data_IF_784662247295
#
_entry.id   IF_784662247295
#
_cell.length_a   1.000
_cell.length_b   1.000
_cell.length_c   1.000
_cell.angle_alpha   90.00
_cell.angle_beta   90.00
_cell.angle_gamma   90.00
#
_symmetry.space_group_name_H-M   'P 1'
#
loop_
_entity.id
_entity.type
_entity.pdbx_description
1 polymer ?
#
# COMPACT_ATOMS: atom_id res chain seq x y z
N UNK A 1 -22.39 -8.96 17.85
CA UNK A 1 -21.87 -9.05 16.89
C UNK A 1 -21.28 -7.88 16.12
N UNK A 2 -20.12 -7.06 16.32
CA UNK A 2 -18.58 -7.49 16.14
C UNK A 2 -17.60 -7.35 17.00
N UNK A 3 -17.03 -8.26 16.65
CA UNK A 3 -15.94 -9.06 17.66
C UNK A 3 -14.76 -7.74 17.98
N UNK A 4 -15.00 -6.72 17.44
CA UNK A 4 -14.02 -5.32 17.38
C UNK A 4 -13.76 -4.64 18.16
N UNK A 5 -15.03 -4.52 19.44
CA UNK A 5 -14.59 -3.54 20.73
C UNK A 5 -13.92 -4.61 21.58
N UNK A 6 -13.09 -5.62 21.28
CA UNK A 6 -13.00 -6.42 22.39
C UNK A 6 -11.29 -6.19 22.35
N UNK A 7 -10.60 -5.87 21.47
CA UNK A 7 -9.43 -5.34 20.48
C UNK A 7 -8.85 -3.99 21.35
N UNK A 8 -7.30 -3.98 21.68
CA UNK A 8 -6.83 -2.83 22.48
C UNK A 8 -6.63 -1.79 21.26
N UNK A 9 -6.65 -1.90 20.26
CA UNK A 9 -6.86 -0.66 19.14
C UNK A 9 -8.13 -0.51 18.37
N UNK A 10 -9.13 -0.59 19.26
CA UNK A 10 -10.36 -0.51 19.04
C UNK A 10 -10.70 0.75 18.83
N UNK A 11 -11.25 2.10 18.07
CA UNK A 11 -11.27 3.04 18.05
C UNK A 11 -10.12 4.24 17.54
N UNK A 12 -9.06 3.14 17.51
CA UNK A 12 -7.19 3.86 17.27
C UNK A 12 -7.46 3.57 15.54
N UNK A 13 -7.71 2.61 15.07
CA UNK A 13 -7.31 2.58 13.58
C UNK A 13 -8.79 3.09 12.99
N UNK A 14 -8.55 4.09 11.81
CA UNK A 14 -9.53 4.41 10.99
C UNK A 14 -10.74 3.70 10.67
N UNK A 15 -10.87 2.06 10.26
CA UNK A 15 -11.55 1.30 10.16
C UNK A 15 -12.58 1.03 11.48
N UNK A 16 -12.05 1.22 12.80
CA UNK A 16 -12.93 0.62 13.60
C UNK A 16 -13.05 2.20 14.08
N UNK A 17 -13.24 3.56 13.89
CA UNK A 17 -13.60 3.92 14.46
C UNK A 17 -15.30 4.47 13.88
N UNK A 18 -16.11 5.47 14.85
CA UNK A 18 -17.30 6.00 14.48
C UNK A 18 -17.52 7.43 14.64
N UNK A 19 -18.32 7.89 14.15
CA UNK A 19 -18.62 9.29 14.04
C UNK A 19 -18.66 10.06 15.54
N UNK A 20 -18.45 11.03 15.51
CA UNK A 20 -17.94 12.15 14.79
C UNK A 20 -16.42 12.14 14.37
N UNK A 21 -15.64 11.46 15.06
CA UNK A 21 -14.27 11.67 14.45
C UNK A 21 -13.56 10.75 13.50
N UNK A 22 -14.52 9.45 12.63
CA UNK A 22 -14.49 9.02 11.91
C UNK A 22 -14.37 9.76 10.63
N UNK A 23 -15.74 10.60 10.47
CA UNK A 23 -15.64 11.51 9.54
C UNK A 23 -14.63 12.57 9.43
N UNK A 24 -14.20 12.72 10.51
CA UNK A 24 -13.06 14.05 10.93
C UNK A 24 -11.87 13.89 10.25
N UNK A 25 -11.62 12.24 11.12
CA UNK A 25 -10.26 11.29 10.51
C UNK A 25 -10.25 10.74 9.12
N UNK A 26 -11.48 10.68 8.19
CA UNK A 26 -11.39 9.99 6.99
C UNK A 26 -11.35 11.51 6.14
N UNK A 27 -12.10 12.36 6.13
CA UNK A 27 -11.71 13.56 5.81
C UNK A 27 -9.63 14.67 5.61
N UNK A 28 -8.62 13.80 6.61
CA UNK A 28 -7.90 14.15 6.43
C UNK A 28 -7.24 13.23 5.89
N UNK A 29 -7.30 11.70 5.93
CA UNK A 29 -6.79 11.06 5.39
C UNK A 29 -6.88 10.98 3.47
N UNK A 30 -8.37 11.44 3.43
CA UNK A 30 -8.70 11.40 1.48
C UNK A 30 -8.31 12.81 1.48
N UNK A 31 -7.86 13.94 2.35
CA UNK A 31 -7.36 14.92 1.67
C UNK A 31 -5.52 14.80 0.99
N UNK A 32 -4.85 13.46 1.61
CA UNK A 32 -3.80 13.17 1.28
C UNK A 32 -3.93 12.64 -0.12
N UNK A 33 -4.98 12.29 -0.21
CA UNK A 33 -4.89 11.18 -1.96
C UNK A 33 -5.59 12.03 -2.88
N UNK A 34 -4.93 12.89 -3.14
CA UNK A 34 -4.80 14.06 -3.97
C UNK A 34 -4.77 13.16 -5.45
N UNK A 35 -5.17 13.85 -6.67
CA UNK A 35 -4.88 13.26 -7.82
C UNK A 35 -3.46 13.10 -8.33
N UNK A 36 -2.67 13.99 -8.01
CA UNK A 36 -1.32 14.15 -7.91
C UNK A 36 -0.62 13.30 -7.57
N UNK A 37 -0.75 13.13 -6.10
CA UNK A 37 -0.69 11.59 -5.38
C UNK A 37 -0.74 10.21 -6.39
N UNK A 38 -2.19 10.41 -6.74
CA UNK A 38 -2.57 9.13 -7.58
C UNK A 38 -2.10 8.63 -8.81
N UNK A 39 -1.65 9.94 -9.57
CA UNK A 39 -0.89 10.05 -11.04
C UNK A 39 0.56 9.65 -10.06
N UNK A 40 1.52 9.55 -9.17
CA UNK A 40 2.06 9.36 -9.08
C UNK A 40 2.39 7.80 -8.43
N UNK A 41 1.47 7.32 -8.07
CA UNK A 41 0.86 5.78 -7.76
C UNK A 41 0.92 4.78 -9.46
N UNK A 42 0.44 5.55 -10.21
CA UNK A 42 -0.21 5.14 -11.83
C UNK A 42 0.80 4.94 -12.36
N UNK A 43 1.51 6.08 -12.13
CA UNK A 43 3.08 6.50 -13.25
C UNK A 43 4.18 6.74 -11.93
N UNK A 44 4.53 5.43 -11.07
CA UNK A 44 5.43 5.91 -10.79
C UNK A 44 6.83 6.53 -11.61
N UNK A 45 7.49 6.97 -11.05
CA UNK A 45 8.56 7.74 -11.98
C UNK A 45 9.69 7.10 -12.08
N UNK A 46 9.28 5.69 -11.85
CA UNK A 46 10.36 4.49 -12.05
C UNK A 46 9.57 3.08 -12.51
N UNK A 47 10.61 2.29 -12.87
CA UNK A 47 9.75 1.50 -13.98
C UNK A 47 9.42 -0.02 -12.98
N UNK A 48 8.76 0.11 -11.97
CA UNK A 48 8.12 -1.59 -10.88
C UNK A 48 7.75 -2.22 -11.05
N UNK A 49 6.74 -2.17 -12.08
CA UNK A 49 5.77 -3.22 -13.00
C UNK A 49 6.53 -3.42 -13.78
N UNK A 50 7.39 -2.96 -14.67
CA UNK A 50 7.95 -2.99 -15.58
C UNK A 50 9.58 -4.01 -15.63
N UNK A 51 10.19 -3.28 -14.09
CA UNK A 51 11.42 -4.29 -13.91
C UNK A 51 10.82 -6.10 -13.53
N UNK A 52 9.74 -5.89 -12.70
CA UNK A 52 9.53 -7.04 -12.02
C UNK A 52 9.23 -7.98 -13.55
N UNK A 53 8.33 -7.49 -14.38
CA UNK A 53 8.24 -7.65 -15.61
C UNK A 53 9.21 -8.62 -16.37
N UNK A 54 10.66 -7.34 -16.63
CA UNK A 54 12.00 -7.47 -17.12
C UNK A 54 12.54 -8.78 -16.75
N UNK A 55 11.97 -9.54 -15.60
CA UNK A 55 12.48 -10.25 -14.42
C UNK A 55 12.33 -11.73 -15.01
N UNK A 56 10.94 -11.54 -16.08
CA UNK A 56 10.05 -13.02 -15.74
C UNK A 56 10.43 -13.57 -17.57
N UNK A 57 10.84 -14.62 -17.59
CA UNK A 57 11.20 -15.44 -18.61
C UNK A 57 10.35 -16.21 -19.48
N UNK A 58 10.42 -16.17 -20.65
CA UNK A 58 9.63 -16.50 -21.18
C UNK A 58 9.43 -18.40 -21.36
N UNK A 59 8.48 -18.69 -20.99
CA UNK A 59 8.61 -20.51 -21.00
C UNK A 59 8.91 -20.76 -19.70
N UNK A 60 9.39 -20.32 -18.74
CA UNK A 60 9.99 -20.58 -17.47
C UNK A 60 9.15 -20.47 -16.35
N UNK A 61 8.71 -21.81 -15.69
CA UNK A 61 7.78 -21.41 -14.22
C UNK A 61 8.69 -20.92 -13.63
N UNK A 62 7.48 -20.23 -12.90
CA UNK A 62 7.84 -19.28 -11.75
C UNK A 62 6.63 -18.77 -10.37
N UNK A 63 6.64 -18.33 -9.54
CA UNK A 63 5.55 -18.17 -8.45
C UNK A 63 5.07 -16.61 -8.64
N UNK A 64 3.91 -16.55 -9.38
CA UNK A 64 3.65 -15.38 -9.71
C UNK A 64 3.31 -14.36 -8.50
N UNK A 65 2.90 -15.26 -7.14
CA UNK A 65 2.40 -14.52 -6.42
C UNK A 65 3.58 -13.85 -5.09
N UNK A 66 5.04 -14.42 -5.13
CA UNK A 66 5.93 -14.08 -4.94
C UNK A 66 6.80 -13.43 -5.47
N UNK A 67 6.84 -13.84 -6.49
CA UNK A 67 7.81 -12.58 -7.78
C UNK A 67 6.98 -11.43 -8.31
N UNK A 68 5.92 -11.60 -8.27
CA UNK A 68 4.83 -10.43 -8.91
C UNK A 68 4.25 -9.71 -7.88
N UNK A 69 3.11 -10.68 -7.60
CA UNK A 69 1.69 -10.38 -7.44
C UNK A 69 1.73 -9.21 -5.94
N UNK A 70 3.03 -9.47 -5.02
CA UNK A 70 3.38 -9.25 -3.73
C UNK A 70 4.11 -7.59 -3.95
N UNK A 71 4.81 -7.56 -5.09
CA UNK A 71 5.74 -6.28 -5.15
C UNK A 71 4.86 -5.23 -5.01
N UNK A 72 3.74 -5.48 -6.46
CA UNK A 72 3.46 -4.11 -6.99
C UNK A 72 2.23 -3.15 -5.86
N UNK A 73 1.23 -3.78 -4.97
CA UNK A 73 0.83 -3.40 -4.24
C UNK A 73 1.95 -2.71 -2.99
N UNK A 74 2.87 -3.42 -2.61
CA UNK A 74 4.08 -2.71 -1.59
C UNK A 74 4.58 -1.80 -1.82
N UNK A 75 4.85 -1.62 -3.19
CA UNK A 75 5.71 -0.24 -3.58
C UNK A 75 4.60 0.48 -3.62
N UNK A 76 3.52 0.27 -4.01
CA UNK A 76 2.19 1.10 -4.40
C UNK A 76 1.80 2.07 -2.65
N UNK A 77 1.76 1.35 -1.80
CA UNK A 77 1.40 1.72 -0.07
C UNK A 77 2.99 2.53 -0.08
N UNK A 78 3.58 2.42 -0.23
CA UNK A 78 5.22 3.06 0.23
C UNK A 78 5.20 4.10 -0.75
N UNK A 79 5.12 4.12 -1.90
CA UNK A 79 4.76 5.69 -2.58
C UNK A 79 3.93 6.42 -1.71
N UNK A 80 2.28 5.95 -1.35
CA UNK A 80 1.45 6.56 -1.00
C UNK A 80 1.73 7.19 0.61
N UNK A 81 2.71 6.52 1.45
CA UNK A 81 3.34 6.86 2.68
C UNK A 81 4.53 7.71 2.82
N UNK A 82 5.29 8.12 1.24
CA UNK A 82 6.57 8.91 1.41
C UNK A 82 7.68 8.03 1.36
N UNK A 83 7.85 6.64 1.81
CA UNK A 83 8.81 6.16 1.88
C UNK A 83 10.05 6.12 0.76
N UNK A 84 11.27 6.47 1.24
CA UNK A 84 12.44 6.37 0.73
C UNK A 84 12.42 4.78 -0.21
N UNK A 85 12.96 4.75 -1.27
CA UNK A 85 13.01 3.76 -2.16
C UNK A 85 14.90 2.71 -1.16
N UNK A 86 15.08 3.46 -0.81
CA UNK A 86 16.02 2.81 -0.07
C UNK A 86 16.06 1.83 1.13
N UNK A 87 15.06 1.91 1.88
CA UNK A 87 14.39 1.64 2.60
C UNK A 87 12.48 0.76 2.82
N UNK A 88 12.20 0.26 1.05
CA UNK A 88 11.57 -0.10 1.07
C UNK A 88 11.59 -1.79 1.49
N UNK A 89 13.16 -2.20 0.71
CA UNK A 89 13.21 -3.42 1.01
C UNK A 89 13.11 -4.12 2.43
N UNK A 90 13.48 -3.36 3.51
CA UNK A 90 13.60 -3.59 4.82
C UNK A 90 12.05 -3.67 5.07
N UNK A 91 10.82 -3.18 5.07
CA UNK A 91 9.50 -3.19 4.52
C UNK A 91 9.30 -4.38 4.22
N UNK A 92 9.55 -5.26 3.54
CA UNK A 92 9.46 -6.93 2.83
C UNK A 92 10.00 -7.47 3.44
N UNK A 93 10.63 -7.30 4.33
CA UNK A 93 11.47 -8.45 5.34
C UNK A 93 11.01 -8.79 6.77
N UNK A 94 9.98 -7.54 6.80
CA UNK A 94 9.39 -7.29 8.41
C UNK A 94 8.28 -8.26 8.35
#
# INVERSE_FOLDING_TARGET
GTLLQDLSIAGQLLNMMDDPRHAAVRRLVSSGLTPRMLHRVEQPAGPVPQVVLDAVVPGRPFDFVTEIAAEVPMQMICILLGVPESERHWLFEA
#
